data_IF_437946712298
#
_entry.id   IF_437946712298
#
_cell.length_a   1.000
_cell.length_b   1.000
_cell.length_c   1.000
_cell.angle_alpha   90.00
_cell.angle_beta   90.00
_cell.angle_gamma   90.00
#
_symmetry.space_group_name_H-M   'P 1'
#
loop_
_entity.id
_entity.type
_entity.pdbx_description
1 polymer ?
#
# COMPACT_ATOMS: atom_id res chain seq x y z
N UNK A 1 -11.84 -6.55 18.23
CA UNK A 1 -11.37 -5.20 17.49
C UNK A 1 -12.09 -5.08 16.49
N UNK A 2 -12.68 -3.62 16.36
CA UNK A 2 -13.37 -2.99 15.25
C UNK A 2 -12.46 -3.88 13.58
N UNK A 3 -12.91 -3.81 12.62
CA UNK A 3 -12.01 -4.07 11.93
C UNK A 3 -11.66 -2.85 11.18
N UNK A 4 -10.42 -2.45 10.90
CA UNK A 4 -9.81 -1.27 10.12
C UNK A 4 -10.89 -0.76 8.93
N UNK A 5 -11.21 0.63 8.48
CA UNK A 5 -12.22 0.69 7.52
C UNK A 5 -11.22 0.25 6.39
N UNK A 6 -12.34 -0.18 4.78
CA UNK A 6 -11.36 -0.73 4.13
C UNK A 6 -10.67 0.51 3.22
N UNK A 7 -10.85 1.60 3.68
CA UNK A 7 -9.68 2.66 2.93
C UNK A 7 -8.18 2.85 3.50
N UNK A 8 -8.73 2.10 4.90
CA UNK A 8 -7.14 2.01 5.69
C UNK A 8 -6.30 0.92 4.92
N UNK A 9 -6.78 -0.42 4.69
CA UNK A 9 -6.39 -1.33 4.50
C UNK A 9 -5.89 -1.21 2.93
N UNK A 10 -6.92 -0.42 1.74
CA UNK A 10 -6.40 -0.41 0.50
C UNK A 10 -4.67 0.65 0.55
N UNK A 11 -4.95 2.17 1.49
CA UNK A 11 -4.20 2.46 1.67
C UNK A 11 -2.69 1.80 2.19
N UNK A 12 -3.01 1.11 2.92
CA UNK A 12 -1.98 0.33 3.62
C UNK A 12 -1.00 -0.47 2.55
N UNK A 13 -1.86 -0.94 1.87
CA UNK A 13 -1.60 -1.64 -0.01
C UNK A 13 -0.34 -0.86 -0.91
N UNK A 14 -1.46 0.53 -0.56
CA UNK A 14 -0.83 1.36 -1.84
C UNK A 14 0.77 1.91 -1.43
N UNK A 15 0.76 1.79 0.18
CA UNK A 15 2.17 1.76 0.78
C UNK A 15 3.34 1.15 0.68
N UNK A 16 2.87 -0.55 0.79
CA UNK A 16 3.65 -1.36 0.28
C UNK A 16 4.02 -1.43 -1.15
N UNK A 17 3.39 -1.58 -2.00
CA UNK A 17 3.38 -1.60 -3.58
C UNK A 17 4.24 -0.26 -4.01
N UNK A 18 4.56 0.88 -3.27
CA UNK A 18 5.26 2.35 -3.56
C UNK A 18 6.39 1.96 -2.88
N UNK A 19 6.72 1.65 -1.68
CA UNK A 19 8.23 1.21 -1.12
C UNK A 19 9.06 -0.18 -1.70
N UNK A 20 7.82 -1.43 -2.40
CA UNK A 20 8.74 -2.78 -3.19
C UNK A 20 8.90 -1.94 -4.14
N UNK A 21 8.53 -1.29 -5.29
CA UNK A 21 9.05 -0.22 -6.18
C UNK A 21 10.27 0.09 -6.27
N UNK A 22 10.98 1.05 -5.08
CA UNK A 22 11.56 1.57 -4.84
C UNK A 22 11.52 2.27 -3.52
N UNK A 23 12.80 1.84 -2.32
CA UNK A 23 12.58 2.92 -1.18
C UNK A 23 12.04 4.35 -1.33
N UNK A 24 11.62 4.79 -0.50
CA UNK A 24 10.80 5.99 -0.20
C UNK A 24 11.37 7.04 1.40
N UNK A 25 11.14 7.93 1.04
CA UNK A 25 11.16 9.06 2.11
C UNK A 25 9.30 8.89 2.42
N UNK A 26 9.32 9.28 3.45
CA UNK A 26 7.78 10.03 4.17
C UNK A 26 7.47 11.14 2.69
N UNK A 27 8.08 12.06 2.24
CA UNK A 27 7.81 12.69 1.13
C UNK A 27 7.37 12.18 -0.07
N UNK A 28 8.24 11.50 -0.77
CA UNK A 28 8.51 10.99 -1.83
C UNK A 28 6.98 10.05 -1.86
N UNK A 29 6.72 9.46 -0.79
CA UNK A 29 5.48 8.32 -0.65
C UNK A 29 3.98 9.51 -0.95
N UNK A 30 4.05 10.81 0.17
CA UNK A 30 3.24 11.60 -0.54
C UNK A 30 2.97 12.12 -1.87
N UNK A 31 4.23 12.75 -2.35
CA UNK A 31 4.26 12.92 -4.19
C UNK A 31 3.66 11.72 -5.09
N UNK A 32 4.04 10.26 -4.81
CA UNK A 32 4.00 9.39 -5.35
C UNK A 32 2.69 9.21 -5.55
N UNK A 33 1.94 9.67 -4.15
CA UNK A 33 0.33 9.36 -4.03
C UNK A 33 -0.41 10.14 -4.38
N UNK A 34 -0.28 11.70 -4.73
CA UNK A 34 -0.41 12.75 -5.38
C UNK A 34 -0.65 12.41 -6.48
N UNK A 35 0.43 12.20 -7.47
CA UNK A 35 0.23 11.53 -8.91
C UNK A 35 -0.11 10.73 -8.84
N UNK A 36 -1.12 9.52 -8.10
CA UNK A 36 -2.02 8.87 -8.60
C UNK A 36 -3.30 9.11 -8.31
N UNK A 37 -3.75 11.06 -8.08
CA UNK A 37 -5.08 11.31 -7.42
C UNK A 37 -5.43 10.92 -5.96
N UNK A 38 -4.31 10.74 -5.60
CA UNK A 38 -4.69 10.32 -3.83
C UNK A 38 -3.70 11.48 -2.85
N UNK A 39 -4.87 12.34 -2.94
CA UNK A 39 -4.61 13.37 -1.78
C UNK A 39 -4.25 12.94 -0.52
N UNK A 40 -3.46 12.53 0.47
CA UNK A 40 -2.85 12.34 1.26
C UNK A 40 -1.61 12.82 1.70
N UNK A 41 -1.72 13.79 3.01
CA UNK A 41 -0.68 14.52 3.72
C UNK A 41 0.26 13.86 4.43
N UNK A 42 1.62 14.55 4.84
CA UNK A 42 2.13 13.30 5.95
C UNK A 42 1.80 13.18 7.41
N UNK A 43 0.82 14.10 7.82
CA UNK A 43 0.03 13.51 9.25
C UNK A 43 -0.31 12.37 9.06
N UNK A 44 -1.43 12.20 8.05
CA UNK A 44 -1.80 10.87 7.50
C UNK A 44 -1.73 10.08 7.18
N UNK A 45 -0.02 10.18 6.86
CA UNK A 45 1.00 8.71 6.36
C UNK A 45 1.66 7.83 7.82
N UNK A 46 1.99 8.82 8.62
CA UNK A 46 2.35 8.63 9.72
C UNK A 46 1.83 7.14 10.60
N UNK A 47 0.25 7.34 10.63
CA UNK A 47 0.21 6.32 11.55
C UNK A 47 -0.03 5.05 10.86
N UNK A 48 0.43 5.15 9.55
CA UNK A 48 -0.37 3.79 8.83
C UNK A 48 1.46 3.41 8.47
N UNK A 49 2.90 4.45 8.31
CA UNK A 49 4.33 4.02 8.60
C UNK A 49 4.54 3.31 9.48
N UNK A 50 3.88 3.79 10.70
CA UNK A 50 4.20 3.00 12.07
C UNK A 50 3.61 1.73 12.15
N UNK A 51 2.16 2.12 11.79
CA UNK A 51 1.41 0.30 11.87
C UNK A 51 2.26 -0.64 10.95
N UNK A 52 2.95 -0.23 9.76
CA UNK A 52 3.68 -1.09 8.67
C UNK A 52 4.90 -1.39 9.70
N UNK A 53 5.23 -0.49 10.19
CA UNK A 53 6.66 -0.78 10.97
C UNK A 53 6.68 -1.83 12.43
N UNK A 54 5.34 -1.99 12.77
CA UNK A 54 4.97 -2.32 13.82
C UNK A 54 4.61 -3.73 13.89
N UNK A 55 4.35 -3.87 12.67
CA UNK A 55 3.75 -5.30 11.67
C UNK A 55 4.94 -6.18 11.30
N UNK A 56 6.32 -5.24 10.97
CA UNK A 56 7.54 -5.57 10.74
C UNK A 56 7.51 -5.85 8.98
N UNK A 57 6.39 -4.89 8.25
CA UNK A 57 6.23 -5.32 7.09
C UNK A 57 7.07 -4.24 5.86
N UNK A 58 7.63 -2.92 6.85
CA UNK A 58 8.76 -2.29 6.37
C UNK A 58 9.71 -2.17 7.44
N UNK A 59 11.09 -1.63 7.02
CA UNK A 59 11.65 -1.18 7.95
C UNK A 59 12.09 0.26 7.58
N UNK A 60 12.58 1.23 8.39
CA UNK A 60 13.06 2.67 8.10
C UNK A 60 14.57 2.63 9.07
N UNK A 61 15.35 3.21 7.70
CA UNK A 61 16.96 3.39 7.98
C UNK A 61 16.89 4.78 8.31
N UNK A 62 17.81 5.94 8.82
CA UNK A 62 18.35 7.28 8.59
C UNK A 62 19.15 7.26 7.63
N UNK A 63 19.40 8.15 5.89
CA UNK A 63 19.93 8.09 5.32
C UNK A 63 20.36 9.80 5.80
N UNK A 64 22.01 10.43 5.54
CA UNK A 64 22.73 11.48 5.80
C UNK A 64 21.77 12.44 4.28
N UNK A 65 21.27 13.37 4.87
CA UNK A 65 21.11 14.55 3.90
C UNK A 65 19.36 13.85 3.01
N UNK A 66 18.71 12.77 3.70
CA UNK A 66 17.60 12.37 3.02
C UNK A 66 16.04 12.03 4.11
N UNK A 67 17.26 11.83 5.53
CA UNK A 67 16.33 11.74 6.38
C UNK A 67 15.82 9.91 6.51
N UNK A 68 14.41 9.98 7.11
CA UNK A 68 14.09 7.99 6.89
C UNK A 68 13.49 7.74 5.76
N UNK A 69 14.37 6.58 4.95
CA UNK A 69 14.09 6.39 4.35
C UNK A 69 13.28 4.82 4.73
N UNK A 70 11.89 4.37 3.93
CA UNK A 70 10.86 3.18 4.18
C UNK A 70 11.68 2.20 3.01
N UNK A 71 11.75 1.28 3.61
CA UNK A 71 12.43 0.38 2.72
C UNK A 71 11.23 -1.19 2.94
N UNK A 72 10.52 -1.99 1.75
CA UNK A 72 9.77 -3.05 2.16
C UNK A 72 10.75 -4.44 2.68
N UNK A 73 10.03 -5.21 3.57
CA UNK A 73 10.91 -6.55 4.41
C UNK A 73 9.98 -7.89 3.16
N UNK A 74 10.77 -8.96 3.90
CA UNK A 74 10.69 -10.19 2.95
C UNK A 74 8.61 -10.16 3.52
N UNK A 75 8.67 -9.80 4.48
CA UNK A 75 7.37 -10.68 4.88
C UNK A 75 6.17 -9.15 4.45
N UNK A 76 6.82 -7.92 4.57
CA UNK A 76 5.76 -7.12 4.06
C UNK A 76 5.19 -6.87 2.27
N UNK A 77 6.34 -7.90 1.55
CA UNK A 77 6.17 -8.99 -0.03
C UNK A 77 5.57 -9.84 0.04
N UNK A 78 5.53 -10.75 0.95
CA UNK A 78 4.89 -11.80 1.85
C UNK A 78 3.00 -11.35 1.22
N UNK A 79 2.93 -10.24 2.51
CA UNK A 79 1.22 -9.63 2.97
C UNK A 79 1.06 -9.02 1.89
N UNK A 80 1.64 -8.28 0.99
CA UNK A 80 1.33 -7.82 -0.36
C UNK A 80 1.11 -8.35 -1.18
N UNK A 81 1.54 -9.39 -1.80
CA UNK A 81 1.40 -10.53 -2.85
C UNK A 81 0.20 -11.20 -2.36
N UNK A 82 0.03 -12.04 -0.83
CA UNK A 82 -1.42 -12.33 -0.65
C UNK A 82 -2.32 -11.52 -0.81
N UNK A 83 -2.50 -10.24 -0.61
CA UNK A 83 -3.78 -9.01 -0.82
C UNK A 83 -4.09 -9.13 -2.29
N UNK A 84 -2.96 -8.75 -3.16
CA UNK A 84 -2.92 -8.89 -4.72
C UNK A 84 -3.56 -9.92 -5.54
N UNK A 85 -2.98 -11.05 -4.63
CA UNK A 85 -3.73 -12.22 -5.32
C UNK A 85 -5.32 -12.26 -5.03
N UNK A 86 -5.67 -12.03 -3.83
CA UNK A 86 -7.61 -11.54 -3.11
C UNK A 86 -7.59 -10.26 -4.16
N UNK A 87 -7.20 -9.40 -4.31
CA UNK A 87 -7.72 -8.24 -5.29
C UNK A 87 -7.55 -8.83 -6.91
N UNK A 88 -7.45 -9.50 -7.32
CA UNK A 88 -7.19 -10.44 -8.99
C UNK A 88 -8.62 -11.26 -8.78
N UNK A 89 -8.71 -12.38 -7.75
CA UNK A 89 -9.90 -12.99 -7.86
C UNK A 89 -11.28 -12.04 -7.56
N UNK A 90 -10.84 -11.14 -7.14
CA UNK A 90 -12.08 -10.04 -7.11
C UNK A 90 -12.21 -9.40 -8.48
N UNK A 91 -11.01 -9.71 -8.71
CA UNK A 91 -11.45 -8.47 -10.11
C UNK A 91 -11.60 -9.30 -11.06
N UNK A 92 -11.62 -10.92 -11.82
CA UNK A 92 -11.86 -11.88 -12.23
C UNK A 92 -13.33 -11.89 -12.06
N UNK A 93 -13.78 -12.10 -10.74
CA UNK A 93 -15.11 -12.06 -10.57
C UNK A 93 -16.27 -11.43 -11.10
N UNK A 94 -15.68 -10.15 -10.99
CA UNK A 94 -16.53 -8.85 -11.63
C UNK A 94 -16.43 -9.02 -12.94
N UNK A 95 -15.52 -8.90 -14.01
CA UNK A 95 -15.21 -9.40 -15.52
C UNK A 95 -15.85 -10.55 -16.10
N UNK A 96 -16.04 -11.60 -14.74
CA UNK A 96 -17.11 -12.66 -15.25
C UNK A 96 -18.64 -11.91 -15.19
N UNK A 97 -19.33 -11.46 -14.50
CA UNK A 97 -20.29 -10.55 -14.60
C UNK A 97 -20.64 -10.33 -15.35
N UNK A 98 -19.37 -8.96 -16.12
CA UNK A 98 -19.84 -8.12 -17.17
C UNK A 98 -19.66 -8.78 -18.37
N UNK A 99 -19.06 -10.01 -18.45
CA UNK A 99 -19.36 -10.78 -19.61
C UNK A 99 -20.87 -11.44 -19.99
N UNK A 100 -21.18 -12.23 -18.69
CA UNK A 100 -22.60 -12.40 -18.67
C UNK A 100 -23.41 -11.39 -19.09
N UNK A 101 -23.63 -10.42 -18.54
CA UNK A 101 -24.85 -9.45 -18.93
C UNK A 101 -24.18 -8.66 -20.32
N UNK A 102 -23.28 -8.92 -21.23
CA UNK A 102 -23.23 -8.05 -22.77
C UNK A 102 -23.45 -9.85 -23.10
N UNK A 103 -23.49 -11.05 -22.44
CA UNK A 103 -23.75 -11.76 -23.50
C UNK A 103 -25.24 -12.16 -23.95
N UNK A 104 -26.10 -11.66 -22.41
CA UNK A 104 -27.56 -11.57 -22.72
C UNK A 104 -28.55 -10.63 -23.12
#
# INVERSE_FOLDING_TARGET
MKPPPLDRVVFRLYILKLVQASPATVFNLVERLRDRGIDKNIRALRPILRSLMMARAITAELVEGNGRVYCITDSGRAELDAYLSHLAVLRDDIEDVEERKNAA
#
